data_IF_835350293502
#
_entry.id   IF_835350293502
#
_cell.length_a   1.000
_cell.length_b   1.000
_cell.length_c   1.000
_cell.angle_alpha   90.00
_cell.angle_beta   90.00
_cell.angle_gamma   90.00
#
_symmetry.space_group_name_H-M   'P 1'
#
loop_
_entity.id
_entity.type
_entity.pdbx_description
1 polymer ?
#
# COMPACT_ATOMS: atom_id res chain seq x y z
N UNK A 1 -1.85 0.64 -19.16
CA UNK A 1 -2.45 -0.45 -19.03
C UNK A 1 -3.00 -1.28 -17.74
N UNK A 2 -4.28 -1.18 -17.72
CA UNK A 2 -4.23 -1.70 -16.06
C UNK A 2 -5.75 -3.10 -16.30
N UNK A 3 -5.78 -3.67 -15.60
CA UNK A 3 -5.46 -4.07 -14.32
C UNK A 3 -3.80 -4.34 -13.99
N UNK A 4 -3.24 -3.54 -13.14
CA UNK A 4 -1.98 -3.27 -13.01
C UNK A 4 -1.47 -4.75 -12.20
N UNK A 5 -0.50 -5.73 -12.70
CA UNK A 5 0.06 -6.60 -12.76
C UNK A 5 0.86 -6.96 -11.28
N UNK A 6 0.27 -7.74 -10.05
CA UNK A 6 0.85 -8.09 -9.04
C UNK A 6 2.44 -8.77 -9.23
N UNK A 7 3.15 -8.38 -8.22
CA UNK A 7 4.31 -9.12 -7.87
C UNK A 7 4.42 -10.56 -7.62
N UNK A 8 4.75 -11.51 -7.67
CA UNK A 8 4.73 -13.20 -7.48
C UNK A 8 4.97 -13.10 -6.12
N UNK A 9 4.59 -13.77 -5.05
CA UNK A 9 4.34 -13.83 -3.62
C UNK A 9 4.81 -15.26 -3.23
N UNK A 10 5.15 -15.52 -2.04
CA UNK A 10 5.06 -17.09 -1.30
C UNK A 10 4.49 -17.19 -0.04
N UNK A 11 3.70 -18.78 0.11
CA UNK A 11 2.96 -18.97 0.87
C UNK A 11 3.12 -19.01 2.41
N UNK A 12 4.58 -18.77 2.70
CA UNK A 12 5.37 -18.66 3.97
C UNK A 12 5.40 -17.69 5.00
N UNK A 13 5.62 -17.75 6.10
CA UNK A 13 5.62 -17.27 7.57
C UNK A 13 6.82 -16.22 7.29
N UNK A 14 6.89 -15.15 6.85
CA UNK A 14 7.57 -14.00 6.84
C UNK A 14 8.57 -13.95 8.53
N UNK A 15 8.24 -14.35 9.36
CA UNK A 15 8.14 -13.73 10.39
C UNK A 15 9.60 -14.74 10.97
N UNK A 16 9.19 -16.38 10.95
CA UNK A 16 10.31 -17.12 10.89
C UNK A 16 10.99 -17.22 10.14
N UNK A 17 11.69 -16.57 8.73
CA UNK A 17 11.95 -16.55 7.55
C UNK A 17 13.59 -15.38 8.50
N UNK A 18 14.46 -15.58 7.70
CA UNK A 18 16.14 -14.61 7.65
C UNK A 18 15.27 -13.03 7.63
N UNK A 19 15.52 -12.49 7.92
CA UNK A 19 14.65 -11.01 7.53
C UNK A 19 15.82 -10.33 6.60
N UNK A 20 16.41 -10.94 6.06
CA UNK A 20 17.38 -10.33 4.51
C UNK A 20 16.50 -11.06 3.55
N UNK A 21 16.08 -12.26 3.44
CA UNK A 21 15.56 -13.14 2.79
C UNK A 21 13.97 -12.04 2.91
N UNK A 22 13.44 -12.22 4.30
CA UNK A 22 11.86 -11.67 4.15
C UNK A 22 11.72 -10.31 3.67
N UNK A 23 12.79 -9.37 3.41
CA UNK A 23 12.29 -8.00 3.63
C UNK A 23 11.57 -7.85 2.12
N UNK A 24 12.32 -8.56 1.32
CA UNK A 24 11.91 -8.33 -0.51
C UNK A 24 9.86 -9.06 -0.27
N UNK A 25 9.83 -10.43 0.02
CA UNK A 25 8.34 -10.61 0.63
C UNK A 25 7.63 -9.62 1.14
N UNK A 26 8.21 -9.18 2.32
CA UNK A 26 6.94 -7.53 2.90
C UNK A 26 6.80 -6.76 2.10
N UNK A 27 8.33 -6.34 1.36
CA UNK A 27 8.00 -5.17 0.37
C UNK A 27 6.82 -5.75 -0.90
N UNK A 28 6.38 -6.82 -1.40
CA UNK A 28 5.99 -7.26 -2.17
C UNK A 28 4.21 -7.64 -1.88
N UNK A 29 4.35 -7.57 -0.79
CA UNK A 29 2.96 -7.95 -0.29
C UNK A 29 2.23 -6.24 0.26
N UNK A 30 3.13 -5.84 0.41
CA UNK A 30 2.78 -4.12 0.92
C UNK A 30 2.18 -3.50 -0.63
N UNK A 31 3.10 -3.80 -1.27
CA UNK A 31 3.01 -3.03 -2.50
C UNK A 31 1.84 -3.49 -3.02
N UNK A 32 1.81 -5.10 -3.62
CA UNK A 32 0.40 -5.76 -4.30
C UNK A 32 -0.54 -5.29 -3.22
N UNK A 33 -1.16 -5.11 -2.13
CA UNK A 33 -2.00 -4.42 -1.64
C UNK A 33 -2.72 -3.04 -2.50
N UNK A 34 -1.35 -2.17 -2.23
CA UNK A 34 -1.31 -0.70 -2.93
C UNK A 34 -1.60 -1.15 -4.42
N UNK A 35 -1.21 -1.97 -5.01
CA UNK A 35 -1.63 -2.11 -6.84
C UNK A 35 -2.99 -2.51 -6.70
N UNK A 36 -3.63 -3.80 -5.65
CA UNK A 36 -5.10 -3.59 -5.73
C UNK A 36 -6.08 -2.81 -5.70
N UNK A 37 -5.85 -1.57 -4.33
CA UNK A 37 -6.40 -0.71 -4.05
C UNK A 37 -6.62 0.29 -5.40
N UNK A 38 -5.55 0.61 -6.07
CA UNK A 38 -5.28 1.22 -7.57
C UNK A 38 -6.30 0.67 -8.23
N UNK A 39 -6.18 -0.55 -8.89
CA UNK A 39 -6.83 -1.33 -9.80
C UNK A 39 -8.37 -1.07 -9.16
N UNK A 40 -8.66 -1.58 -7.80
CA UNK A 40 -10.22 -0.90 -7.79
C UNK A 40 -10.77 0.20 -8.36
N UNK A 41 -10.19 1.34 -7.58
CA UNK A 41 -10.65 2.72 -8.33
C UNK A 41 -10.44 2.92 -9.58
N UNK A 42 -8.83 2.08 -10.44
CA UNK A 42 -9.39 2.68 -12.10
C UNK A 42 -10.70 1.46 -12.77
N UNK A 43 -11.01 0.76 -11.86
CA UNK A 43 -12.09 -0.64 -12.33
C UNK A 43 -13.67 0.39 -12.10
N UNK A 44 -13.67 0.47 -10.76
CA UNK A 44 -14.45 1.40 -10.02
C UNK A 44 -15.12 3.08 -10.80
N UNK A 45 -13.99 3.49 -11.08
CA UNK A 45 -14.40 4.78 -11.68
C UNK A 45 -15.61 5.23 -12.61
N UNK A 46 -15.32 4.29 -13.99
CA UNK A 46 -16.39 4.43 -15.23
C UNK A 46 -17.64 3.48 -14.74
N UNK A 47 -18.06 3.19 -13.20
CA UNK A 47 -19.44 2.51 -12.83
C UNK A 47 -20.04 3.75 -12.26
N UNK A 48 -18.93 4.24 -11.18
CA UNK A 48 -20.04 5.94 -10.59
C UNK A 48 -20.29 6.81 -11.30
N UNK A 49 -21.06 7.28 -10.99
CA UNK A 49 -21.77 8.81 -11.56
C UNK A 49 -21.76 9.54 -10.99
N UNK A 50 -22.55 10.86 -10.53
CA UNK A 50 -22.59 11.93 -9.68
C UNK A 50 -23.46 11.58 -8.86
N UNK A 51 -24.44 10.89 -9.09
CA UNK A 51 -25.74 10.51 -8.44
C UNK A 51 -25.77 9.48 -8.37
N UNK A 52 -24.63 8.78 -7.89
CA UNK A 52 -24.55 7.59 -7.22
C UNK A 52 -24.85 7.29 -6.07
N UNK A 53 -25.43 6.47 -5.39
CA UNK A 53 -25.47 6.06 -3.93
C UNK A 53 -23.97 6.47 -2.89
N UNK A 54 -23.58 5.46 -3.74
CA UNK A 54 -22.22 5.57 -3.00
C UNK A 54 -21.06 6.37 -3.86
N UNK A 55 -21.14 7.42 -4.53
CA UNK A 55 -20.27 8.42 -4.69
C UNK A 55 -19.34 8.84 -3.71
N UNK A 56 -19.87 9.46 -2.68
CA UNK A 56 -19.17 10.22 -1.35
C UNK A 56 -18.23 9.02 -1.46
N UNK A 57 -18.41 7.90 -0.52
CA UNK A 57 -17.89 6.51 -0.21
C UNK A 57 -16.75 6.19 -1.32
N UNK A 58 -16.98 6.28 -2.38
CA UNK A 58 -16.21 5.76 -3.53
C UNK A 58 -14.97 6.96 -3.22
N UNK A 59 -15.33 8.23 -3.59
CA UNK A 59 -14.23 9.44 -3.76
C UNK A 59 -13.33 9.20 -2.42
N UNK A 60 -13.93 9.32 -1.02
CA UNK A 60 -13.40 9.14 0.44
C UNK A 60 -12.69 7.61 -0.03
N UNK A 61 -13.23 6.65 -0.41
CA UNK A 61 -12.17 5.37 -0.64
C UNK A 61 -10.72 5.72 -1.59
N UNK A 62 -11.23 6.40 -3.00
CA UNK A 62 -10.13 6.62 -3.57
C UNK A 62 -8.63 7.44 -2.98
N UNK A 63 -9.18 8.65 -2.26
CA UNK A 63 -8.67 9.30 -1.51
C UNK A 63 -7.67 8.57 -0.55
N UNK A 64 -8.17 7.61 0.36
CA UNK A 64 -7.45 6.53 1.30
C UNK A 64 -5.87 5.59 0.33
N UNK A 65 -6.86 4.89 -0.83
CA UNK A 65 -5.79 4.70 -1.47
C UNK A 65 -4.68 5.27 -1.91
N UNK A 66 -5.26 6.37 -2.49
CA UNK A 66 -3.98 7.71 -2.67
C UNK A 66 -2.94 8.00 -1.51
N UNK A 67 -3.53 7.98 -0.24
CA UNK A 67 -2.48 8.28 1.07
C UNK A 67 -1.86 7.20 1.42
N UNK A 68 -2.49 6.15 1.42
CA UNK A 68 -1.98 4.87 1.66
C UNK A 68 -0.40 4.48 1.00
N UNK A 69 -0.70 4.89 -0.60
CA UNK A 69 0.70 4.91 -1.21
C UNK A 69 1.09 6.07 -1.26
N UNK A 70 1.10 7.44 -0.86
CA UNK A 70 1.70 8.25 -0.40
C UNK A 70 2.57 8.01 1.29
N UNK A 71 2.16 7.44 2.10
CA UNK A 71 2.56 7.02 3.71
C UNK A 71 3.46 6.04 2.95
N UNK A 72 3.53 4.59 2.40
CA UNK A 72 4.29 3.73 1.81
C UNK A 72 5.60 4.63 1.24
N UNK A 73 5.32 4.96 0.44
CA UNK A 73 6.91 6.05 -0.21
C UNK A 73 7.45 6.86 0.80
N UNK A 74 6.69 7.23 1.88
CA UNK A 74 7.68 7.91 3.14
C UNK A 74 8.07 7.43 4.31
N UNK A 75 7.42 5.65 4.22
CA UNK A 75 7.73 5.09 4.81
C UNK A 75 8.86 4.34 4.52
N UNK A 76 9.27 4.05 2.90
CA UNK A 76 10.32 3.17 2.28
C UNK A 76 11.34 4.34 2.66
N UNK A 77 11.27 5.48 2.58
CA UNK A 77 12.85 6.64 2.37
C UNK A 77 13.08 6.56 3.82
N UNK A 78 12.15 6.79 4.84
CA UNK A 78 12.74 6.78 5.69
C UNK A 78 13.23 5.46 6.63
N UNK A 79 12.95 4.38 5.90
CA UNK A 79 13.60 3.16 6.28
C UNK A 79 14.83 2.71 5.90
N UNK A 80 14.94 3.18 4.53
CA UNK A 80 16.40 2.90 3.47
C UNK A 80 17.39 3.91 3.86
N UNK A 81 16.80 5.28 3.66
CA UNK A 81 17.74 6.34 4.45
C UNK A 81 18.28 6.10 5.54
N UNK A 82 17.72 5.97 6.88
CA UNK A 82 17.74 5.28 8.44
C UNK A 82 19.12 4.73 8.48
N UNK A 83 19.91 5.38 9.42
CA UNK A 83 21.50 4.84 9.48
C UNK A 83 21.21 3.72 10.49
N UNK A 84 22.26 2.97 9.86
CA UNK A 84 22.22 1.37 10.79
C UNK A 84 23.05 1.67 11.82
N UNK A 85 23.65 0.48 12.90
CA UNK A 85 24.66 0.67 13.92
C UNK A 85 25.89 0.49 13.00
N UNK A 86 26.22 0.64 12.06
CA UNK A 86 27.82 0.76 11.58
C UNK A 86 27.44 2.04 10.18
N UNK A 87 26.89 2.95 10.72
CA UNK A 87 26.76 4.35 10.24
C UNK A 87 26.52 4.37 8.80
N UNK A 88 26.00 3.46 8.06
CA UNK A 88 25.51 3.38 6.88
C UNK A 88 23.71 3.43 6.77
N UNK A 89 23.46 3.79 5.65
CA UNK A 89 21.73 3.34 5.47
C UNK A 89 21.93 2.11 4.81
N UNK A 90 20.59 1.66 4.56
CA UNK A 90 20.76 0.60 2.91
C UNK A 90 20.38 1.50 1.81
N UNK A 91 20.45 2.08 1.92
CA UNK A 91 20.48 3.70 0.78
C UNK A 91 22.32 3.41 0.06
N UNK A 92 22.92 3.75 1.38
CA UNK A 92 24.55 3.84 1.20
C UNK A 92 25.02 2.00 0.60
N UNK A 93 24.09 1.01 0.81
CA UNK A 93 24.31 -0.34 0.57
C UNK A 93 23.73 -0.63 -0.95
N UNK A 94 22.80 -0.51 -0.92
CA UNK A 94 22.10 -1.32 -1.88
C UNK A 94 21.83 0.18 -3.53
N UNK A 95 21.87 1.64 -2.88
CA UNK A 95 21.81 2.34 -3.93
C UNK A 95 20.93 3.17 -4.27
N UNK A 96 20.73 3.87 -4.91
CA UNK A 96 19.60 5.03 -5.45
C UNK A 96 18.35 3.99 -5.53
N UNK A 97 18.30 3.38 -6.49
CA UNK A 97 17.07 2.34 -6.87
C UNK A 97 16.82 1.48 -5.83
N UNK A 98 17.29 1.61 -4.78
CA UNK A 98 16.13 1.35 -3.70
C UNK A 98 15.00 2.27 -2.40
N UNK A 99 15.29 3.06 -3.07
CA UNK A 99 14.79 4.66 -2.29
C UNK A 99 13.58 4.78 -3.75
N UNK A 100 12.57 4.50 -3.19
CA UNK A 100 11.25 4.54 -4.40
C UNK A 100 11.09 6.16 -4.49
N UNK A 101 11.00 6.86 -3.53
CA UNK A 101 10.73 8.58 -3.33
C UNK A 101 11.65 9.07 -4.50
N UNK A 102 10.39 9.66 -5.34
CA UNK A 102 10.40 10.41 -6.60
C UNK A 102 9.44 11.81 -6.46
N UNK A 103 9.95 12.79 -6.71
CA UNK A 103 9.24 14.33 -6.54
C UNK A 103 7.76 14.05 -7.35
N UNK A 104 8.60 13.08 -8.77
CA UNK A 104 7.22 13.14 -9.93
C UNK A 104 6.21 12.48 -9.22
N UNK A 105 5.99 11.02 -8.78
CA UNK A 105 4.78 10.53 -7.74
C UNK A 105 4.52 11.55 -6.81
N UNK A 106 5.13 11.96 -5.94
CA UNK A 106 4.18 13.34 -4.88
C UNK A 106 3.53 14.16 -5.51
N UNK A 107 4.11 14.50 -6.68
CA UNK A 107 3.32 15.76 -7.75
C UNK A 107 1.87 14.74 -8.27
N UNK A 108 2.04 13.25 -8.78
CA UNK A 108 0.59 12.86 -9.26
C UNK A 108 0.05 12.66 -7.90
N UNK A 109 0.32 11.98 -6.86
CA UNK A 109 -0.33 12.03 -5.83
C UNK A 109 -1.17 13.16 -5.51
N UNK A 110 -0.64 14.36 -5.34
CA UNK A 110 -1.02 15.61 -4.85
C UNK A 110 -2.20 16.21 -6.02
N UNK A 111 -2.03 16.33 -7.15
CA UNK A 111 -2.44 15.98 -8.25
C UNK A 111 -3.62 15.46 -8.14
N UNK A 112 -3.78 14.12 -7.96
CA UNK A 112 -4.65 13.41 -7.94
C UNK A 112 -5.80 13.78 -6.56
N UNK A 113 -4.53 14.02 -5.62
CA UNK A 113 -5.92 14.42 -4.19
C UNK A 113 -6.84 15.58 -4.97
N UNK A 114 -6.47 16.73 -4.94
CA UNK A 114 -6.92 17.85 -5.31
C UNK A 114 -8.02 17.64 -6.13
N UNK A 115 -7.91 16.59 -7.42
CA UNK A 115 -8.87 16.53 -8.28
C UNK A 115 -10.07 15.83 -7.31
N UNK A 116 -9.51 14.47 -6.70
CA UNK A 116 -10.81 14.26 -5.74
C UNK A 116 -11.09 15.26 -4.51
N UNK A 117 -10.77 16.05 -3.86
CA UNK A 117 -11.15 17.04 -3.03
C UNK A 117 -12.62 17.45 -4.06
N UNK A 118 -12.23 18.36 -4.63
CA UNK A 118 -13.03 19.09 -5.83
C UNK A 118 -14.42 18.24 -6.26
N UNK A 119 -14.28 17.18 -6.25
CA UNK A 119 -15.16 16.14 -6.42
C UNK A 119 -16.13 15.88 -5.65
N UNK A 120 -15.33 15.99 -4.12
CA UNK A 120 -16.05 15.65 -3.20
C UNK A 120 -17.28 17.04 -2.87
N UNK A 121 -16.16 18.33 -3.39
CA UNK A 121 -16.77 19.62 -2.78
C UNK A 121 -18.47 19.47 -4.12
N UNK A 122 -18.19 19.37 -5.24
CA UNK A 122 -18.86 19.63 -6.20
C UNK A 122 -18.88 18.20 -7.20
N UNK A 123 -19.31 17.31 -6.69
CA UNK A 123 -19.52 16.19 -7.79
C UNK A 123 -20.12 16.22 -9.20
N UNK A 124 -21.07 17.24 -9.28
CA UNK A 124 -21.29 17.49 -11.06
C UNK A 124 -20.33 17.58 -11.53
N UNK A 125 -19.20 18.05 -11.46
CA UNK A 125 -17.73 18.19 -12.18
C UNK A 125 -16.92 17.06 -12.00
N UNK A 126 -17.13 15.38 -11.63
CA UNK A 126 -16.78 14.35 -11.77
C UNK A 126 -16.51 14.09 -12.81
N UNK A 127 -15.59 13.65 -13.64
CA UNK A 127 -15.32 12.43 -14.64
C UNK A 127 -14.55 11.98 -14.32
N UNK A 128 -15.43 10.33 -14.96
CA UNK A 128 -14.15 8.84 -14.79
C UNK A 128 -13.08 8.91 -15.62
N UNK A 129 -13.31 9.12 -16.64
CA UNK A 129 -11.81 9.27 -17.56
C UNK A 129 -10.80 9.86 -16.91
N UNK A 130 -10.88 10.82 -15.99
CA UNK A 130 -9.66 11.86 -15.73
C UNK A 130 -9.06 11.40 -14.51
N UNK A 131 -10.52 10.54 -13.74
CA UNK A 131 -10.13 9.43 -12.36
C UNK A 131 -9.09 9.07 -13.03
N UNK A 132 -9.53 7.97 -14.07
CA UNK A 132 -8.52 6.71 -14.78
C UNK A 132 -7.66 7.42 -14.99
N UNK A 133 -7.34 7.92 -15.90
CA UNK A 133 -5.95 8.85 -16.20
C UNK A 133 -5.08 9.33 -15.31
N UNK A 134 -5.44 9.87 -14.07
CA UNK A 134 -4.60 10.09 -13.21
C UNK A 134 -4.21 8.93 -12.33
N UNK A 135 -4.66 7.72 -12.41
CA UNK A 135 -4.43 6.38 -11.88
C UNK A 135 -3.64 5.47 -12.93
N UNK A 136 -3.66 5.65 -13.69
CA UNK A 136 -2.93 4.91 -15.09
C UNK A 136 -1.22 5.73 -14.97
N UNK A 137 -1.64 6.71 -14.95
CA UNK A 137 -0.45 8.06 -14.96
C UNK A 137 0.64 7.81 -13.74
N UNK A 138 -0.26 7.87 -12.88
CA UNK A 138 0.66 7.45 -11.12
C UNK A 138 1.33 5.85 -11.17
N UNK A 139 0.29 5.16 -12.07
CA UNK A 139 0.34 3.49 -11.73
C UNK A 139 1.89 3.57 -12.70
N UNK A 140 2.16 4.11 -13.74
CA UNK A 140 3.38 3.85 -14.83
C UNK A 140 4.56 4.13 -14.34
N UNK A 141 4.38 5.07 -13.77
CA UNK A 141 5.66 5.50 -12.64
C UNK A 141 5.87 4.34 -11.61
N UNK A 142 4.80 4.66 -10.90
CA UNK A 142 5.29 2.95 -9.77
C UNK A 142 5.77 1.96 -9.77
N UNK A 143 4.77 1.27 -10.94
CA UNK A 143 5.28 -0.02 -10.88
C UNK A 143 6.27 0.04 -11.30
N UNK A 144 7.63 0.63 -12.29
CA UNK A 144 9.38 1.04 -12.99
C UNK A 144 9.34 0.84 -11.49
N UNK A 145 8.74 2.15 -10.38
CA UNK A 145 9.78 1.82 -9.02
C UNK A 145 9.74 0.94 -7.93
N UNK A 146 8.61 0.31 -8.19
CA UNK A 146 8.45 -0.87 -6.78
C UNK A 146 9.39 -2.06 -7.73
N UNK A 147 9.31 -2.34 -8.43
CA UNK A 147 10.25 -3.64 -9.68
C UNK A 147 11.49 -2.94 -9.43
N UNK A 148 11.88 -2.17 -9.69
CA UNK A 148 13.60 -1.31 -9.61
C UNK A 148 13.99 -1.72 -8.11
N UNK A 149 13.18 -1.01 -6.66
CA UNK A 149 13.35 -1.75 -5.93
C UNK A 149 13.50 -3.19 -5.25
N UNK A 150 12.15 -4.44 -5.88
CA UNK A 150 12.18 -5.46 -5.48
C UNK A 150 13.84 -5.74 -5.63
N UNK A 151 13.99 -5.81 -7.35
CA UNK A 151 15.11 -6.26 -7.94
C UNK A 151 16.31 -5.72 -7.34
N UNK A 152 16.26 -4.89 -6.21
CA UNK A 152 17.54 -4.45 -5.55
C UNK A 152 17.36 -4.68 -4.03
N UNK A 153 16.43 -5.11 -3.57
CA UNK A 153 16.53 -5.90 -2.14
C UNK A 153 16.75 -7.19 -2.28
N UNK A 154 17.82 -7.86 -2.55
CA UNK A 154 17.95 -9.28 -2.91
C UNK A 154 18.92 -9.72 -1.52
N UNK A 155 18.87 -10.59 -1.09
CA UNK A 155 19.25 -11.23 -0.02
C UNK A 155 20.63 -11.34 0.36
N UNK A 156 21.72 -11.65 -1.07
CA UNK A 156 22.84 -12.10 -1.46
C UNK A 156 23.60 -10.55 -0.79
N UNK A 157 23.40 -9.22 -1.18
CA UNK A 157 24.16 -8.39 -0.63
C UNK A 157 23.75 -8.10 0.41
N UNK A 158 22.49 -8.06 0.80
CA UNK A 158 22.32 -7.85 2.56
C UNK A 158 23.05 -8.56 3.46
N UNK A 159 23.11 -9.99 3.16
CA UNK A 159 23.75 -11.06 4.38
C UNK A 159 25.37 -10.64 4.44
N UNK A 160 25.88 -9.60 3.39
CA UNK A 160 27.28 -9.85 3.92
C UNK A 160 27.26 -7.93 4.62
N UNK A 161 26.06 -7.13 4.75
CA UNK A 161 26.44 -6.07 5.17
C UNK A 161 25.59 -5.42 6.58
N UNK A 162 24.58 -6.62 6.46
CA UNK A 162 23.56 -6.40 7.66
C UNK A 162 23.28 -7.56 8.61
N UNK A 163 23.03 -7.87 9.65
CA UNK A 163 23.00 -8.80 10.35
C UNK A 163 21.76 -9.10 10.41
N UNK A 164 20.72 -10.47 10.41
CA UNK A 164 19.45 -10.58 10.26
C UNK A 164 18.83 -9.65 11.61
N UNK A 165 19.16 -10.10 13.20
CA UNK A 165 18.60 -9.39 14.18
C UNK A 165 18.72 -7.52 13.67
N UNK A 166 19.60 -7.18 13.49
CA UNK A 166 19.74 -5.62 13.08
C UNK A 166 18.42 -5.25 12.11
N UNK A 167 18.69 -6.01 10.76
CA UNK A 167 17.47 -5.54 9.65
C UNK A 167 16.14 -6.45 10.47
N UNK A 168 16.01 -6.96 11.10
CA UNK A 168 14.76 -7.33 12.30
C UNK A 168 13.80 -6.50 12.79
N UNK A 169 15.22 -5.66 13.73
CA UNK A 169 15.04 -4.18 14.00
C UNK A 169 14.38 -3.09 13.08
N UNK A 170 14.81 -2.81 11.76
CA UNK A 170 14.89 -2.02 11.50
C UNK A 170 13.25 -1.92 10.93
N UNK A 171 13.08 -3.14 10.38
CA UNK A 171 12.00 -3.22 9.67
C UNK A 171 10.92 -3.33 10.98
N UNK A 172 11.07 -3.36 12.45
CA UNK A 172 9.92 -3.47 13.06
C UNK A 172 9.65 -1.67 13.41
N UNK A 173 11.04 -0.95 13.84
CA UNK A 173 11.01 0.45 13.76
C UNK A 173 9.84 0.66 12.24
N UNK A 174 10.49 0.60 11.24
CA UNK A 174 9.43 0.59 10.02
C UNK A 174 7.49 0.84 10.35
N UNK A 175 7.21 -0.51 10.84
CA UNK A 175 6.37 -0.63 10.80
C UNK A 175 5.74 0.49 12.08
N UNK A 176 6.13 0.31 13.36
CA UNK A 176 6.31 1.51 14.43
C UNK A 176 5.75 2.70 13.50
N UNK A 177 6.74 3.17 12.64
CA UNK A 177 7.02 4.36 12.01
C UNK A 177 5.27 4.70 11.32
N UNK A 178 5.24 3.72 10.51
CA UNK A 178 4.03 3.30 9.71
C UNK A 178 2.78 3.77 10.10
N UNK A 179 2.49 2.82 11.58
CA UNK A 179 2.05 3.09 12.80
C UNK A 179 1.30 4.61 13.69
N UNK A 180 2.69 5.21 13.19
CA UNK A 180 2.72 6.25 14.18
C UNK A 180 2.69 7.64 13.20
N UNK A 181 2.84 7.82 11.91
CA UNK A 181 2.05 8.24 11.27
C UNK A 181 1.07 8.12 10.55
N UNK A 182 -0.08 7.07 10.86
CA UNK A 182 -1.20 7.19 10.07
C UNK A 182 -3.00 6.73 10.99
N UNK A 183 -3.72 7.04 10.38
CA UNK A 183 -4.84 6.80 11.46
C UNK A 183 -5.07 5.00 11.63
N UNK A 184 -4.98 4.77 12.34
CA UNK A 184 -5.15 2.88 12.51
C UNK A 184 -6.53 2.43 12.53
N UNK A 185 -7.54 3.47 12.07
CA UNK A 185 -8.99 3.09 11.51
C UNK A 185 -9.20 3.14 9.75
N UNK A 186 -7.91 3.42 9.29
CA UNK A 186 -7.99 3.53 7.87
C UNK A 186 -6.32 2.28 7.66
N UNK A 187 -5.54 1.92 7.89
CA UNK A 187 -4.54 1.73 8.18
C UNK A 187 -4.53 -0.11 8.39
N UNK A 188 -4.53 -0.05 9.05
CA UNK A 188 -4.92 -1.81 9.36
C UNK A 188 -6.12 -2.18 8.75
N UNK A 189 -7.12 -1.40 8.60
CA UNK A 189 -8.91 -2.17 7.44
C UNK A 189 -7.91 -1.92 6.12
N UNK A 190 -7.52 -1.31 5.49
CA UNK A 190 -6.51 -1.29 4.29
C UNK A 190 -5.85 -2.33 4.08
N UNK A 191 -4.94 -2.78 4.43
CA UNK A 191 -3.76 -3.86 4.86
C UNK A 191 -4.44 -5.15 4.17
N UNK A 192 -5.63 -5.25 5.63
CA UNK A 192 -6.57 -6.66 5.85
C UNK A 192 -7.16 -7.15 4.38
N UNK A 193 -7.84 -6.05 3.96
CA UNK A 193 -8.87 -5.68 3.16
C UNK A 193 -8.39 -6.09 1.61
N UNK A 194 -7.22 -5.65 1.56
CA UNK A 194 -6.57 -5.96 0.48
C UNK A 194 -5.61 -6.81 0.27
N UNK A 195 -5.27 -7.50 1.13
CA UNK A 195 -4.45 -8.55 1.42
C UNK A 195 -5.08 -10.23 0.55
N UNK A 196 -4.10 -10.59 -0.07
CA UNK A 196 -5.38 -12.47 -0.41
C UNK A 196 -4.37 -13.25 0.39
N UNK A 197 -5.35 -13.19 1.22
CA UNK A 197 -5.14 -14.80 2.11
C UNK A 197 -4.68 -15.87 1.47
N UNK A 198 -4.99 -16.08 -0.04
CA UNK A 198 -4.44 -17.72 -0.67
C UNK A 198 -3.15 -17.08 -0.99
N UNK A 199 -2.55 -15.84 -0.96
CA UNK A 199 -1.36 -15.81 -1.44
C UNK A 199 -0.10 -15.76 0.10
N UNK A 200 -0.49 -15.59 1.07
CA UNK A 200 0.25 -16.18 2.57
C UNK A 200 -1.11 -16.07 3.30
N UNK A 201 -1.44 -16.82 4.57
CA UNK A 201 -2.14 -17.25 5.57
C UNK A 201 -1.69 -16.41 6.42
N UNK A 202 -0.17 -15.67 6.83
CA UNK A 202 0.70 -15.33 8.11
C UNK A 202 0.71 -14.23 7.53
N UNK A 203 0.30 -13.39 6.47
CA UNK A 203 0.71 -11.44 6.08
C UNK A 203 -0.64 -10.97 6.26
N UNK A 204 -0.94 -10.34 6.84
CA UNK A 204 -0.03 -9.16 7.68
C UNK A 204 0.19 -9.70 9.11
N UNK A 205 0.96 -9.96 9.90
CA UNK A 205 0.91 -10.20 10.95
C UNK A 205 0.00 -9.43 12.08
N UNK A 206 -1.06 -9.97 12.54
CA UNK A 206 -2.23 -8.69 13.80
C UNK A 206 -2.31 -9.61 14.66
N UNK A 207 -2.43 -8.86 15.54
CA UNK A 207 -2.17 -9.97 17.59
C UNK A 207 -3.99 -10.10 17.25
N UNK A 208 -4.14 -10.98 18.17
CA UNK A 208 -5.84 -11.40 18.26
C UNK A 208 -6.43 -10.08 18.96
N UNK A 209 -6.12 -9.05 19.83
CA UNK A 209 -6.30 -7.68 20.29
C UNK A 209 -6.82 -6.74 19.10
N UNK A 210 -5.93 -6.64 17.89
CA UNK A 210 -6.07 -5.75 16.50
C UNK A 210 -7.39 -6.57 15.80
N UNK A 211 -7.26 -7.91 15.77
CA UNK A 211 -8.48 -8.57 15.31
C UNK A 211 -10.07 -8.43 15.78
N UNK A 212 -9.29 -8.27 17.14
CA UNK A 212 -10.99 -7.98 17.94
C UNK A 212 -11.16 -6.84 17.60
N UNK A 213 -10.00 -5.46 17.78
CA UNK A 213 -11.08 -4.49 17.25
C UNK A 213 -11.37 -4.19 16.04
N UNK A 214 -11.05 -4.53 15.41
CA UNK A 214 -11.65 -4.67 13.46
C UNK A 214 -12.65 -4.45 13.58
N UNK A 215 -13.81 -4.87 13.81
CA UNK A 215 -15.47 -4.57 14.17
C UNK A 215 -15.60 -2.93 14.22
N UNK A 216 -14.85 -2.31 15.03
CA UNK A 216 -15.47 -0.75 15.60
C UNK A 216 -14.28 -0.18 14.67
N UNK A 217 -13.12 -0.62 14.13
CA UNK A 217 -12.04 0.21 13.22
C UNK A 217 -13.07 0.79 11.98
N UNK A 218 -13.19 -0.87 11.15
CA UNK A 218 -14.07 -0.64 10.03
C UNK A 218 -15.47 0.46 9.89
N UNK A 219 -16.51 0.50 11.22
CA UNK A 219 -17.35 1.36 11.24
C UNK A 219 -16.84 2.95 10.69
N UNK A 220 -15.95 3.14 11.13
CA UNK A 220 -15.55 4.48 11.21
C UNK A 220 -15.46 5.62 9.74
N UNK A 221 -14.70 4.20 8.29
CA UNK A 221 -15.03 4.54 7.06
C UNK A 221 -16.29 3.49 6.11
N UNK A 222 -17.45 2.89 6.99
CA UNK A 222 -18.02 2.01 6.78
C UNK A 222 -18.63 1.40 5.20
N UNK A 223 -18.58 2.75 4.67
CA UNK A 223 -18.93 2.96 3.13
C UNK A 223 -17.71 3.01 1.85
N UNK A 224 -16.45 3.22 2.78
CA UNK A 224 -15.23 2.84 1.65
C UNK A 224 -15.36 1.50 1.59
N UNK A 225 -15.04 0.35 2.41
CA UNK A 225 -14.82 -0.58 2.67
C UNK A 225 -15.62 -1.78 1.97
N UNK A 226 -16.71 -1.42 1.10
CA UNK A 226 -17.57 -1.65 0.37
C UNK A 226 -16.75 -1.93 -1.23
N UNK A 227 -15.68 -1.00 -1.50
CA UNK A 227 -14.84 -1.17 -2.58
C UNK A 227 -13.75 -2.37 -2.35
N UNK A 228 -13.53 -2.60 -1.32
CA UNK A 228 -12.18 -3.32 -1.28
C UNK A 228 -12.05 -4.79 -1.59
N UNK A 229 -11.14 -5.62 -1.84
CA UNK A 229 -11.52 -6.59 -2.85
C UNK A 229 -11.90 -8.24 -1.93
N UNK A 230 -10.98 -7.26 -0.66
CA UNK A 230 -11.63 -8.39 0.19
C UNK A 230 -12.66 -8.15 1.82
N UNK A 231 -12.96 -8.92 2.33
CA UNK A 231 -13.64 -8.53 3.69
C UNK A 231 -12.42 -8.96 4.83
N UNK A 232 -12.17 -7.62 5.75
CA UNK A 232 -10.94 -7.60 6.59
C UNK A 232 -11.09 -8.91 7.60
N UNK A 233 -12.13 -9.24 7.68
CA UNK A 233 -12.61 -10.18 9.32
C UNK A 233 -12.84 -11.56 8.37
N UNK A 234 -13.39 -11.79 7.28
CA UNK A 234 -13.52 -12.96 7.28
C UNK A 234 -12.56 -13.73 6.01
N UNK A 235 -11.44 -12.57 5.41
CA UNK A 235 -10.83 -13.05 4.48
C UNK A 235 -11.30 -13.24 3.10
N UNK A 236 -12.68 -13.39 3.33
CA UNK A 236 -13.36 -14.10 1.66
C UNK A 236 -13.50 -12.56 0.59
N UNK A 237 -13.20 -13.42 -0.48
CA UNK A 237 -13.30 -12.12 -1.73
C UNK A 237 -14.89 -11.58 -1.64
N UNK A 238 -14.71 -10.20 -2.18
CA UNK A 238 -15.78 -9.30 -2.09
C UNK A 238 -16.43 -9.40 -3.44
N UNK A 239 -17.82 -9.30 -3.56
CA UNK A 239 -18.16 -8.97 -5.24
C UNK A 239 -18.42 -7.67 -5.35
N UNK A 240 -17.55 -6.73 -6.17
CA UNK A 240 -17.89 -5.33 -6.24
C UNK A 240 -19.07 -4.95 -6.37
N UNK A 241 -19.42 -3.62 -5.58
CA UNK A 241 -20.39 -3.19 -4.97
C UNK A 241 -21.34 -2.51 -6.17
N UNK A 242 -21.42 -2.85 -7.02
CA UNK A 242 -21.95 -2.31 -8.59
C UNK A 242 -22.97 -2.93 -8.96
#
# INVERSE_FOLDING_TARGET
MTPLKLFPTIPDELEAMDSRLALRYQNIFMKNTLIRGLNTVHEVAPQINPSHPLFQAFMEYAEIVGDMVRLHLEGDEVFFITFNGSGRSLFDILGEECNPNDFKIGDQLKALRQVINRWQEDQSTYVPATLQEHIQHLNSTLSTKFWDQINKVKSEYLVSVVSDERLRTMIQDNVIWLVTHSDMTILLPFILSHHDSKTSAHWPSVTEEGMAAMPELLKVHEGCWKFAPFDPITKQQMAPPL
#
